data_IF_061570527777
#
_entry.id   IF_061570527777
#
_cell.length_a   1.000
_cell.length_b   1.000
_cell.length_c   1.000
_cell.angle_alpha   90.00
_cell.angle_beta   90.00
_cell.angle_gamma   90.00
#
_symmetry.space_group_name_H-M   'P 1'
#
loop_
_entity.id
_entity.type
_entity.pdbx_description
1 polymer ?
#
# COMPACT_ATOMS: atom_id res chain seq x y z
N UNK A 1 6.36 -10.23 -14.00
CA UNK A 1 4.97 -10.57 -13.57
C UNK A 1 4.42 -11.89 -14.64
N UNK A 2 4.25 -11.92 -15.98
CA UNK A 2 3.76 -12.74 -16.33
C UNK A 2 4.97 -14.21 -16.86
N UNK A 3 5.79 -13.69 -16.53
CA UNK A 3 6.44 -14.54 -17.27
C UNK A 3 7.09 -15.82 -15.33
N UNK A 4 6.47 -14.76 -14.45
CA UNK A 4 6.56 -15.49 -13.06
C UNK A 4 5.30 -16.74 -12.96
N UNK A 5 4.40 -15.84 -13.69
CA UNK A 5 2.64 -16.37 -13.78
C UNK A 5 2.71 -17.80 -14.20
N UNK A 6 3.41 -18.02 -15.48
CA UNK A 6 3.66 -18.72 -16.14
C UNK A 6 4.65 -19.65 -15.93
N UNK A 7 6.03 -19.50 -15.54
CA UNK A 7 6.91 -20.70 -15.02
C UNK A 7 5.90 -21.51 -13.51
N UNK A 8 5.13 -20.82 -12.59
CA UNK A 8 4.44 -20.98 -11.58
C UNK A 8 3.71 -22.16 -12.03
N UNK A 9 2.63 -21.66 -13.07
CA UNK A 9 1.49 -22.38 -13.69
C UNK A 9 1.44 -23.34 -14.30
N UNK A 10 2.83 -23.48 -14.55
CA UNK A 10 3.27 -25.20 -15.53
C UNK A 10 2.34 -25.29 -16.66
N UNK A 11 1.55 -23.69 -17.41
CA UNK A 11 0.60 -24.42 -18.37
C UNK A 11 -0.58 -24.53 -17.97
N UNK A 12 -0.99 -24.68 -16.49
CA UNK A 12 -2.53 -25.29 -15.93
C UNK A 12 -2.73 -24.16 -14.70
N UNK A 13 -3.76 -24.69 -13.90
CA UNK A 13 -3.77 -23.49 -12.33
C UNK A 13 -2.86 -23.68 -11.85
N UNK A 14 -2.52 -22.64 -10.83
CA UNK A 14 -1.62 -22.71 -9.91
C UNK A 14 -2.50 -22.60 -8.90
N UNK A 15 -2.07 -23.78 -7.62
CA UNK A 15 -2.33 -23.89 -6.37
C UNK A 15 -2.07 -22.48 -5.33
N UNK A 16 -3.34 -22.74 -4.79
CA UNK A 16 -3.35 -21.34 -3.72
C UNK A 16 -1.72 -21.42 -2.90
N UNK A 17 -1.43 -21.81 -2.20
CA UNK A 17 0.18 -22.28 -1.50
C UNK A 17 1.28 -21.18 -2.56
N UNK A 18 1.27 -21.49 -3.75
CA UNK A 18 1.92 -20.99 -4.91
C UNK A 18 1.44 -19.42 -5.07
N UNK A 19 0.48 -19.20 -5.71
CA UNK A 19 -0.34 -18.33 -5.88
C UNK A 19 -0.10 -17.29 -5.15
N UNK A 20 0.04 -17.66 -3.70
CA UNK A 20 0.30 -16.28 -2.49
C UNK A 20 1.71 -15.73 -2.61
N UNK A 21 2.71 -17.02 -2.59
CA UNK A 21 3.83 -16.92 -2.44
C UNK A 21 4.76 -16.36 -4.10
N UNK A 22 4.19 -15.46 -4.88
CA UNK A 22 4.80 -15.35 -6.31
C UNK A 22 4.96 -13.81 -5.36
N UNK A 23 6.57 -13.56 -5.66
CA UNK A 23 7.16 -12.26 -4.97
C UNK A 23 7.15 -11.33 -6.00
N UNK A 24 7.11 -11.36 -6.96
CA UNK A 24 6.78 -10.43 -8.02
C UNK A 24 5.53 -9.99 -7.86
N UNK A 25 4.36 -10.40 -8.08
CA UNK A 25 2.78 -10.51 -8.04
C UNK A 25 3.06 -10.06 -6.70
N UNK A 26 3.54 -10.13 -5.70
CA UNK A 26 3.18 -9.37 -4.52
C UNK A 26 3.44 -8.33 -4.21
N UNK A 27 4.97 -8.37 -4.91
CA UNK A 27 5.17 -6.83 -4.58
C UNK A 27 4.36 -5.83 -5.68
N UNK A 28 3.77 -6.16 -7.02
CA UNK A 28 3.28 -5.35 -7.32
C UNK A 28 1.98 -5.21 -6.97
N UNK A 29 1.45 -6.40 -6.12
CA UNK A 29 -0.18 -5.81 -5.41
C UNK A 29 0.33 -4.79 -3.87
N UNK A 30 1.48 -5.13 -3.27
CA UNK A 30 1.48 -4.12 -1.97
C UNK A 30 1.68 -3.09 -2.25
N UNK A 31 2.44 -2.82 -4.07
CA UNK A 31 2.73 -1.32 -4.33
C UNK A 31 1.77 -0.59 -4.97
N UNK A 32 0.72 -1.46 -5.74
CA UNK A 32 -0.58 -0.76 -5.83
C UNK A 32 -1.43 -0.27 -4.74
N UNK A 33 -1.65 -1.32 -3.72
CA UNK A 33 -2.13 -0.75 -2.59
C UNK A 33 -1.67 0.49 -1.73
N UNK A 34 -0.76 0.41 -2.15
CA UNK A 34 0.20 1.48 -1.30
C UNK A 34 -0.13 3.02 -1.93
N UNK A 35 -0.42 3.19 -3.04
CA UNK A 35 -1.04 4.33 -3.82
C UNK A 35 -2.56 4.18 -4.17
N UNK A 36 -3.24 5.57 -3.40
CA UNK A 36 -4.83 5.78 -3.13
C UNK A 36 -5.12 6.50 -4.30
N UNK A 37 -5.80 6.59 -5.45
CA UNK A 37 -5.64 6.95 -6.33
C UNK A 37 -6.57 8.68 -6.44
N UNK A 38 -7.06 8.57 -5.21
CA UNK A 38 -7.49 10.27 -5.13
C UNK A 38 -6.72 10.79 -3.78
N UNK A 39 -6.75 12.61 -3.75
CA UNK A 39 -5.98 12.96 -2.54
C UNK A 39 -6.85 13.13 -1.54
N UNK A 40 -5.92 13.30 -0.71
CA UNK A 40 -5.96 13.56 1.30
C UNK A 40 -5.57 14.51 1.73
N UNK A 41 -5.75 14.97 2.69
CA UNK A 41 -5.55 16.35 3.52
C UNK A 41 -5.12 15.41 4.69
N UNK A 42 -3.57 15.69 5.25
CA UNK A 42 -2.51 15.46 6.07
C UNK A 42 -3.36 15.30 7.24
N UNK A 43 -2.55 14.70 8.73
CA UNK A 43 -2.37 15.10 10.33
C UNK A 43 -0.53 14.63 9.98
N UNK A 44 -0.23 15.38 11.18
CA UNK A 44 1.07 15.49 11.67
C UNK A 44 1.99 14.53 12.22
N UNK A 45 2.80 13.95 12.24
CA UNK A 45 3.46 13.05 13.03
C UNK A 45 5.00 13.73 13.60
N UNK A 46 4.99 15.27 13.08
CA UNK A 46 6.23 16.18 13.91
C UNK A 46 5.64 16.84 14.41
N UNK A 47 5.87 17.55 15.81
CA UNK A 47 5.50 18.91 16.32
C UNK A 47 5.24 19.78 15.38
N UNK A 48 4.51 20.33 15.49
CA UNK A 48 3.86 22.11 14.70
C UNK A 48 4.08 23.27 15.62
N UNK A 49 4.31 23.85 14.60
CA UNK A 49 4.94 25.48 15.71
C UNK A 49 3.56 25.60 15.62
N UNK A 50 2.75 26.09 16.90
CA UNK A 50 1.58 26.60 17.04
C UNK A 50 2.12 28.07 16.71
N UNK A 51 0.81 28.72 16.64
CA UNK A 51 0.40 29.81 16.33
C UNK A 51 1.25 30.95 17.12
N UNK A 52 1.59 30.49 18.39
CA UNK A 52 2.96 31.04 19.23
C UNK A 52 4.35 30.83 19.06
N UNK A 53 4.30 30.20 18.49
CA UNK A 53 5.79 29.58 17.87
C UNK A 53 6.68 28.57 18.43
N UNK A 54 5.96 28.07 19.47
CA UNK A 54 6.16 26.98 20.23
C UNK A 54 5.91 25.68 19.28
N UNK A 55 6.74 24.67 19.88
CA UNK A 55 6.54 23.67 19.47
C UNK A 55 5.95 22.25 19.94
N UNK A 56 4.72 22.12 19.46
CA UNK A 56 3.53 21.43 20.18
C UNK A 56 3.49 19.94 19.96
N UNK A 57 3.49 19.21 20.73
CA UNK A 57 3.99 17.45 20.73
C UNK A 57 2.53 16.81 20.91
N UNK A 58 1.92 17.94 21.31
CA UNK A 58 0.24 17.14 21.32
C UNK A 58 -0.43 17.96 21.38
N UNK A 59 -1.47 17.05 20.02
CA UNK A 59 -2.79 18.08 19.57
C UNK A 59 -4.05 17.97 20.47
N UNK A 60 -4.52 19.32 21.60
CA UNK A 60 -5.56 18.93 22.17
C UNK A 60 -6.86 18.69 21.30
N UNK A 61 -7.65 17.58 21.93
CA UNK A 61 -9.09 17.73 20.10
C UNK A 61 -10.26 17.41 21.69
N UNK A 62 -11.07 18.60 21.48
CA UNK A 62 -11.98 18.53 22.20
C UNK A 62 -12.89 17.67 21.74
N UNK A 63 -13.81 17.18 22.53
CA UNK A 63 -15.02 16.56 22.46
C UNK A 63 -15.67 16.61 21.10
N UNK A 64 -16.13 15.88 20.49
CA UNK A 64 -17.01 16.03 19.60
C UNK A 64 -16.12 16.67 18.41
N UNK A 65 -14.71 16.41 17.74
CA UNK A 65 -14.20 17.07 17.41
C UNK A 65 -14.14 15.80 16.06
N UNK A 66 -14.14 15.52 14.59
CA UNK A 66 -13.92 15.05 13.80
C UNK A 66 -12.59 14.88 13.47
N UNK A 67 -12.06 13.39 13.16
CA UNK A 67 -10.64 13.06 12.95
C UNK A 67 -10.63 12.44 11.99
N UNK A 68 -9.98 12.85 10.57
CA UNK A 68 -9.77 11.95 9.10
C UNK A 68 -8.49 11.52 9.41
N UNK A 69 -8.07 10.24 8.79
CA UNK A 69 -7.15 9.23 8.92
C UNK A 69 -6.20 9.87 7.57
N UNK A 70 -5.48 10.31 7.02
CA UNK A 70 -4.82 10.51 5.07
C UNK A 70 -3.81 9.87 5.07
N UNK A 71 -4.81 8.39 4.72
CA UNK A 71 -4.05 6.85 4.36
C UNK A 71 -3.31 7.21 3.41
N UNK A 72 -3.20 8.02 2.16
CA UNK A 72 -2.14 8.36 0.94
C UNK A 72 -1.10 9.09 1.90
N UNK A 73 -1.38 10.06 2.28
CA UNK A 73 -0.05 10.56 3.74
C UNK A 73 0.96 9.84 4.18
N UNK A 74 -0.10 8.40 4.97
CA UNK A 74 0.56 7.72 5.41
C UNK A 74 1.38 6.76 4.67
N UNK A 75 1.08 6.18 3.75
CA UNK A 75 1.31 5.21 2.87
C UNK A 75 2.61 6.11 1.81
N UNK A 76 2.53 7.39 1.30
CA UNK A 76 3.61 8.24 0.60
C UNK A 76 4.32 9.11 1.79
N UNK A 77 4.10 8.98 2.57
CA UNK A 77 5.34 9.95 3.99
C UNK A 77 6.81 9.56 3.30
N UNK A 78 7.34 10.63 2.70
CA UNK A 78 8.96 10.61 2.46
C UNK A 78 9.96 10.49 3.78
N UNK A 79 9.39 10.92 4.80
CA UNK A 79 10.11 10.50 6.49
C UNK A 79 10.16 8.71 6.73
N UNK A 80 8.85 8.07 6.09
CA UNK A 80 8.98 6.32 6.38
C UNK A 80 9.27 5.96 4.73
N UNK A 81 9.15 6.08 3.70
CA UNK A 81 9.08 5.25 2.49
C UNK A 81 10.37 6.16 1.88
N UNK A 82 10.84 7.06 2.41
CA UNK A 82 12.03 7.82 1.53
C UNK A 82 11.34 8.92 0.48
N UNK A 83 12.51 8.96 -0.67
CA UNK A 83 12.70 10.22 -1.73
C UNK A 83 12.03 9.94 -3.01
N UNK A 84 11.78 8.29 -2.78
CA UNK A 84 10.81 7.69 -3.91
C UNK A 84 9.14 7.23 -3.31
N UNK A 85 8.97 8.09 -2.41
CA UNK A 85 7.62 7.56 -1.50
C UNK A 85 6.49 7.75 -2.78
N UNK A 86 6.74 8.66 -4.00
CA UNK A 86 5.76 9.18 -4.81
C UNK A 86 5.76 8.25 -5.94
N UNK A 87 6.92 7.52 -5.95
CA UNK A 87 6.90 6.36 -7.56
C UNK A 87 6.38 5.05 -7.13
N UNK A 88 5.76 4.94 -8.16
CA UNK A 88 5.18 3.31 -8.10
C UNK A 88 6.36 2.13 -8.30
N UNK A 89 6.69 1.68 -7.28
CA UNK A 89 8.28 0.80 -7.44
C UNK A 89 7.65 -0.25 -6.28
N UNK A 90 7.01 -1.21 -7.57
CA UNK A 90 7.04 -2.73 -7.27
C UNK A 90 8.32 -3.35 -6.45
N UNK A 91 9.60 -3.16 -6.99
CA UNK A 91 10.88 -3.42 -6.90
C UNK A 91 11.36 -3.49 -5.19
N UNK A 92 10.97 -2.40 -4.51
CA UNK A 92 10.82 -1.99 -2.71
C UNK A 92 10.26 -3.20 -1.99
N UNK A 93 9.45 -3.99 -2.30
CA UNK A 93 8.70 -5.27 -1.80
C UNK A 93 9.93 -6.49 -1.91
N UNK A 94 10.41 -6.41 -2.54
CA UNK A 94 11.43 -7.81 -3.01
C UNK A 94 13.10 -7.74 -1.68
N UNK A 95 13.32 -6.20 -1.53
CA UNK A 95 14.13 -6.51 -0.59
C UNK A 95 13.91 -5.93 0.89
N UNK A 96 14.53 -6.40 1.62
CA UNK A 96 13.82 -5.57 3.18
C UNK A 96 14.09 -4.58 3.08
N UNK A 97 13.20 -4.23 3.73
CA UNK A 97 12.32 -2.74 4.05
C UNK A 97 13.44 -1.86 4.60
N UNK A 98 13.48 -0.76 4.45
CA UNK A 98 14.24 0.69 5.37
C UNK A 98 13.84 0.24 6.50
N UNK A 99 14.63 0.34 7.71
CA UNK A 99 14.65 0.60 9.40
C UNK A 99 13.46 1.31 9.73
N UNK A 100 13.40 2.61 8.80
CA UNK A 100 12.30 3.97 9.55
C UNK A 100 10.82 3.45 9.00
N UNK A 101 10.75 2.44 7.84
CA UNK A 101 9.17 2.27 8.25
C UNK A 101 8.74 0.53 9.42
N UNK A 102 9.69 0.29 10.01
CA UNK A 102 9.43 -0.47 10.75
C UNK A 102 9.53 0.04 12.23
N UNK A 103 10.24 1.07 12.36
CA UNK A 103 10.05 2.06 13.22
C UNK A 103 9.20 3.27 13.30
N UNK A 104 8.49 3.57 12.18
CA UNK A 104 7.31 4.34 12.36
C UNK A 104 5.99 3.64 12.88
N UNK A 105 6.18 2.43 12.93
CA UNK A 105 5.19 1.91 14.36
C UNK A 105 3.66 2.39 13.36
N UNK A 106 3.58 2.50 11.85
CA UNK A 106 2.11 2.32 11.18
C UNK A 106 1.21 1.53 11.85
N UNK A 107 0.43 1.55 12.31
CA UNK A 107 -0.78 0.79 13.03
C UNK A 107 -1.30 -0.26 12.13
N UNK A 108 -1.06 -0.25 10.59
CA UNK A 108 -1.62 -0.69 9.75
C UNK A 108 -1.67 -2.60 9.77
N UNK A 109 -2.78 -3.20 9.66
CA UNK A 109 -3.07 -4.72 9.33
C UNK A 109 -2.24 -5.43 8.84
N UNK A 110 -1.87 -4.75 7.51
CA UNK A 110 -1.13 -5.42 6.35
C UNK A 110 -0.39 -4.12 5.91
N UNK A 111 1.33 -5.07 5.98
CA UNK A 111 2.93 -4.72 5.45
C UNK A 111 2.72 -3.35 5.81
N UNK A 112 2.65 -2.52 6.86
CA UNK A 112 2.89 -1.29 7.56
C UNK A 112 2.03 -0.04 6.69
N UNK A 113 0.93 -0.59 5.95
CA UNK A 113 -0.02 0.20 4.91
C UNK A 113 -1.25 0.31 5.73
N UNK A 114 -1.61 1.70 5.79
CA UNK A 114 -2.78 2.24 6.25
C UNK A 114 -4.22 1.74 5.59
N UNK A 115 -4.06 1.38 4.02
CA UNK A 115 -4.84 1.03 3.16
C UNK A 115 -6.03 0.01 3.68
N UNK A 116 -5.73 -1.02 4.45
CA UNK A 116 -6.82 -1.72 5.17
C UNK A 116 -7.46 -1.29 6.30
N UNK A 117 -6.52 -0.34 6.81
CA UNK A 117 -6.66 0.46 8.09
C UNK A 117 -5.94 -0.60 9.42
N UNK A 118 -6.53 0.19 10.58
CA UNK A 118 -5.59 -0.72 11.72
C UNK A 118 -6.52 -0.96 12.79
N UNK A 119 -5.49 -1.90 14.35
CA UNK A 119 -6.48 -2.48 15.04
C UNK A 119 -7.66 -2.95 14.78
N UNK A 120 -8.74 -2.42 15.67
CA UNK A 120 -9.81 -3.63 15.85
C UNK A 120 -11.08 -2.89 15.23
N UNK A 121 -10.90 -1.92 13.80
CA UNK A 121 -11.55 -1.70 12.76
C UNK A 121 -11.22 -1.83 11.54
N UNK A 122 -9.65 -2.40 11.29
CA UNK A 122 -9.11 -2.71 10.55
C UNK A 122 -10.36 -4.06 9.47
N UNK A 123 -9.72 -3.80 8.58
CA UNK A 123 -10.40 -4.24 7.28
C UNK A 123 -10.95 -6.02 7.30
N UNK A 124 -11.16 -6.67 7.72
CA UNK A 124 -11.73 -8.46 8.13
C UNK A 124 -11.60 -8.69 6.82
N UNK A 125 -11.44 -8.41 5.45
CA UNK A 125 -11.39 -8.76 4.11
C UNK A 125 -10.14 -8.92 3.69
N UNK A 126 -9.32 -8.18 4.09
CA UNK A 126 -8.19 -7.91 3.59
C UNK A 126 -7.13 -8.84 3.02
N UNK A 127 -7.20 -10.34 3.59
CA UNK A 127 -6.34 -11.56 2.86
C UNK A 127 -7.40 -12.22 1.76
N UNK A 128 -9.09 -11.65 1.70
CA UNK A 128 -9.67 -12.01 0.55
C UNK A 128 -9.49 -11.46 -0.66
N UNK A 129 -9.60 -9.64 -0.22
CA UNK A 129 -9.42 -8.65 -1.38
C UNK A 129 -8.24 -8.97 -1.51
N UNK A 130 -6.66 -9.26 -1.26
CA UNK A 130 -5.41 -10.22 -1.97
C UNK A 130 -5.49 -11.03 -2.47
N UNK A 131 -5.90 -12.30 -2.36
CA UNK A 131 -6.35 -13.51 -2.79
C UNK A 131 -6.98 -13.09 -4.28
N UNK A 132 -7.85 -12.10 -4.29
CA UNK A 132 -8.97 -12.03 -5.05
C UNK A 132 -7.95 -11.29 -6.40
N UNK A 133 -7.51 -10.06 -5.36
CA UNK A 133 -6.30 -9.64 -6.72
C UNK A 133 -5.73 -10.34 -7.35
N UNK A 134 -5.16 -11.11 -6.90
CA UNK A 134 -4.03 -12.03 -7.44
C UNK A 134 -4.54 -13.08 -8.56
N UNK A 135 -5.36 -13.59 -7.67
CA UNK A 135 -6.38 -14.59 -8.96
C UNK A 135 -7.18 -13.76 -9.93
N UNK A 136 -7.24 -12.39 -10.11
CA UNK A 136 -7.45 -11.75 -11.27
C UNK A 136 -6.56 -11.50 -11.74
N UNK A 137 -5.28 -10.70 -11.47
CA UNK A 137 -4.33 -10.46 -12.28
C UNK A 137 -3.74 -11.82 -13.11
N UNK A 138 -3.74 -13.17 -12.07
CA UNK A 138 -3.31 -14.35 -12.80
C UNK A 138 -4.03 -14.87 -13.98
N UNK A 139 -5.73 -14.74 -13.80
CA UNK A 139 -6.35 -15.04 -15.42
C UNK A 139 -6.31 -13.96 -16.09
N UNK A 140 -6.33 -12.69 -15.90
CA UNK A 140 -5.59 -11.64 -17.50
C UNK A 140 -4.93 -11.44 -17.91
N UNK A 141 -3.94 -11.94 -16.68
CA UNK A 141 -2.20 -12.04 -18.01
C UNK A 141 -1.82 -13.40 -18.43
N UNK A 142 -2.29 -14.23 -18.02
CA UNK A 142 -2.44 -15.29 -18.98
C UNK A 142 -2.99 -15.36 -20.10
N UNK A 143 -4.49 -15.26 -19.83
CA UNK A 143 -5.04 -14.56 -21.30
C UNK A 143 -5.14 -14.04 -21.61
N UNK A 144 -4.93 -12.66 -21.50
CA UNK A 144 -4.22 -11.51 -22.37
C UNK A 144 -3.09 -10.92 -22.64
N UNK A 145 -3.15 -10.36 -23.52
CA UNK A 145 -1.51 -9.56 -24.25
C UNK A 145 -2.33 -8.10 -23.36
N UNK A 146 -1.58 -7.04 -22.91
CA UNK A 146 -1.80 -5.73 -22.63
C UNK A 146 -0.91 -4.77 -23.65
N UNK A 147 -1.40 -4.00 -23.76
CA UNK A 147 -0.45 -2.71 -24.58
C UNK A 147 -1.50 -1.53 -24.01
N UNK A 148 -0.33 -0.48 -23.49
CA UNK A 148 -0.83 0.82 -23.32
C UNK A 148 -2.15 1.37 -24.32
N UNK A 149 -3.21 2.19 -23.51
CA UNK A 149 -3.88 2.58 -24.88
C UNK A 149 -3.78 3.94 -24.93
N UNK A 150 -4.14 4.34 -25.85
CA UNK A 150 -3.93 5.71 -26.92
C UNK A 150 -4.73 6.70 -25.94
N UNK A 151 -5.83 6.69 -25.50
CA UNK A 151 -6.17 7.28 -24.59
C UNK A 151 -5.86 7.81 -23.43
N UNK A 152 -5.78 8.85 -22.85
CA UNK A 152 -5.32 9.14 -21.48
C UNK A 152 -6.62 8.70 -20.20
N UNK A 153 -5.95 7.82 -19.31
CA UNK A 153 -6.84 7.93 -18.01
C UNK A 153 -6.81 9.44 -17.71
N UNK A 154 -8.18 9.82 -17.54
CA UNK A 154 -9.00 11.38 -17.11
C UNK A 154 -9.63 10.37 -15.70
#
# INVERSE_FOLDING_TARGET
>A
MRAEIIAAGKGGDIPYDQLVDLPYMDAVCRETLRFAREDAILPLSSPIRGIDGKLMYNVPVPKGTEVYVAVKASNTNKAIWGNDASEWKPERWLSPLPSAIAEAHVPGVYSNLMTFGGGGRSCIGFKFSQLEMKVVLTILLTSFKFTPSKADIV
#
